data_IF_019714940136
#
_entry.id   IF_019714940136
#
_cell.length_a   1.000
_cell.length_b   1.000
_cell.length_c   1.000
_cell.angle_alpha   90.00
_cell.angle_beta   90.00
_cell.angle_gamma   90.00
#
_symmetry.space_group_name_H-M   'P 1'
#
loop_
_entity.id
_entity.type
_entity.pdbx_description
1 polymer ?
#
# COMPACT_ATOMS: atom_id res chain seq x y z
N UNK A 1 35.45 42.62 57.98
CA UNK A 1 36.51 43.14 58.57
C UNK A 1 35.98 43.32 60.04
N UNK A 2 36.17 42.66 60.66
CA UNK A 2 36.39 42.79 62.34
C UNK A 2 37.69 43.18 62.89
N UNK A 3 37.89 44.06 63.51
CA UNK A 3 39.00 44.58 64.20
C UNK A 3 39.59 43.51 66.00
N UNK A 4 40.69 42.39 65.48
CA UNK A 4 40.99 42.26 66.51
C UNK A 4 41.87 42.93 67.35
N UNK A 5 41.20 43.27 68.41
CA UNK A 5 42.06 43.91 69.60
C UNK A 5 42.86 42.53 70.04
N UNK A 6 44.01 43.07 69.96
CA UNK A 6 45.35 42.55 70.86
C UNK A 6 45.50 43.22 71.70
N UNK A 7 44.75 42.58 72.78
CA UNK A 7 45.50 43.28 73.99
C UNK A 7 46.94 42.32 74.21
N UNK A 8 47.52 43.11 74.48
CA UNK A 8 48.94 42.60 75.11
C UNK A 8 49.06 42.86 76.28
N UNK A 9 48.88 41.26 76.76
CA UNK A 9 48.83 40.51 78.01
C UNK A 9 50.16 40.44 78.00
N UNK A 10 51.25 41.77 78.44
CA UNK A 10 52.67 41.11 78.57
C UNK A 10 52.34 40.64 80.28
N UNK A 11 52.38 39.34 79.29
CA UNK A 11 53.50 37.74 80.38
C UNK A 11 54.32 38.09 80.24
N UNK A 12 54.63 38.60 81.96
CA UNK A 12 56.25 38.52 82.32
C UNK A 12 56.39 36.81 82.33
N UNK A 13 57.04 36.59 81.62
CA UNK A 13 56.91 35.04 81.13
C UNK A 13 58.60 34.76 82.43
N UNK A 14 58.10 34.39 83.59
CA UNK A 14 59.03 34.23 84.71
C UNK A 14 59.54 32.72 84.05
N UNK A 15 60.41 32.76 83.50
CA UNK A 15 61.24 31.47 82.94
C UNK A 15 62.12 31.22 85.10
N UNK A 16 61.46 30.33 85.56
CA UNK A 16 62.35 29.91 86.74
C UNK A 16 63.16 28.76 85.78
N UNK A 17 64.95 28.26 85.87
CA UNK A 17 64.90 27.88 85.63
C UNK A 17 65.31 26.64 87.01
N UNK A 18 65.00 25.29 87.12
CA UNK A 18 64.82 24.54 88.30
C UNK A 18 66.21 24.16 88.39
N UNK A 19 67.46 23.95 88.08
CA UNK A 19 68.79 23.56 87.97
C UNK A 19 69.72 24.79 88.81
N UNK A 20 69.26 26.30 88.65
CA UNK A 20 70.04 27.66 88.63
C UNK A 20 69.12 27.93 89.79
N UNK A 21 67.91 28.18 90.48
CA UNK A 21 67.03 28.51 91.37
C UNK A 21 67.46 27.57 92.41
N UNK A 22 67.51 26.08 92.14
CA UNK A 22 67.69 25.55 93.48
C UNK A 22 69.36 25.70 94.16
N UNK A 23 70.07 26.39 93.47
CA UNK A 23 71.47 26.24 94.32
C UNK A 23 71.40 27.86 95.12
N UNK A 24 70.90 28.91 95.07
CA UNK A 24 70.71 30.25 95.22
C UNK A 24 71.01 30.13 96.84
N UNK A 25 72.06 30.39 97.40
CA UNK A 25 72.32 30.63 98.97
C UNK A 25 72.07 32.16 99.36
N UNK A 26 71.31 32.12 100.40
CA UNK A 26 71.11 33.45 100.93
C UNK A 26 71.42 33.79 101.88
N UNK A 27 72.12 35.51 102.07
CA UNK A 27 72.77 35.75 103.13
C UNK A 27 71.98 35.56 104.21
N UNK A 28 72.90 35.12 105.26
CA UNK A 28 71.98 35.06 106.77
C UNK A 28 71.12 35.88 107.57
N UNK A 29 71.34 37.19 107.19
CA UNK A 29 70.63 38.62 107.47
C UNK A 29 69.50 38.20 106.83
N UNK A 30 69.66 38.14 105.34
CA UNK A 30 68.55 37.78 104.63
C UNK A 30 67.56 36.97 105.21
N UNK A 31 68.15 35.43 105.01
CA UNK A 31 66.90 34.64 105.48
C UNK A 31 66.51 34.87 107.16
N UNK A 32 67.46 35.67 108.13
CA UNK A 32 66.26 36.14 109.37
C UNK A 32 65.19 37.20 109.00
N UNK A 33 65.48 38.28 107.73
CA UNK A 33 64.70 38.69 107.34
C UNK A 33 63.00 38.21 107.10
N UNK A 34 63.39 37.43 105.80
CA UNK A 34 62.46 36.16 105.64
C UNK A 34 61.68 35.61 106.12
N UNK A 35 62.52 34.68 107.37
CA UNK A 35 61.62 34.31 108.44
C UNK A 35 61.04 35.19 109.40
N UNK A 36 61.17 36.16 109.23
CA UNK A 36 60.57 37.18 110.12
C UNK A 36 59.44 37.43 109.56
N UNK A 37 59.47 37.60 108.05
CA UNK A 37 58.13 37.77 107.19
C UNK A 37 57.28 36.48 107.15
N UNK A 38 57.74 35.60 107.18
CA UNK A 38 57.06 34.35 107.13
C UNK A 38 56.18 34.08 108.23
N UNK A 39 57.26 34.37 109.42
CA UNK A 39 56.06 34.14 110.73
C UNK A 39 55.61 34.99 111.11
N UNK A 40 55.69 36.16 110.73
CA UNK A 40 54.13 37.80 110.93
C UNK A 40 53.20 36.92 109.95
N UNK A 41 53.66 36.48 108.68
CA UNK A 41 52.67 35.72 107.45
C UNK A 41 52.14 34.49 108.16
N UNK A 42 52.34 33.79 109.16
CA UNK A 42 51.75 32.87 109.72
C UNK A 42 50.93 33.48 111.04
N UNK A 43 51.45 34.50 111.73
CA UNK A 43 50.98 34.63 112.53
C UNK A 43 49.19 35.62 111.77
N UNK A 44 49.51 36.21 110.97
CA UNK A 44 48.10 36.67 110.17
C UNK A 44 46.99 36.04 109.54
N UNK A 45 48.11 34.62 108.92
CA UNK A 45 47.28 33.62 108.73
C UNK A 45 46.64 32.52 109.35
N UNK A 46 47.05 32.60 110.63
CA UNK A 46 46.26 31.82 112.20
C UNK A 46 45.57 32.92 112.86
N UNK A 47 44.98 34.59 112.31
CA UNK A 47 44.02 35.43 112.61
C UNK A 47 43.15 34.64 111.83
N UNK A 48 43.42 34.12 110.33
CA UNK A 48 42.28 33.94 109.46
C UNK A 48 42.10 32.47 110.15
N UNK A 49 42.45 31.81 110.87
CA UNK A 49 41.37 30.28 111.18
C UNK A 49 40.76 30.80 112.23
N UNK A 50 40.58 32.25 112.77
CA UNK A 50 39.81 32.37 113.92
C UNK A 50 38.70 33.25 113.53
N UNK A 51 38.75 33.58 112.44
CA UNK A 51 37.23 34.27 111.47
C UNK A 51 36.89 33.42 110.39
N UNK A 52 37.61 32.55 110.36
CA UNK A 52 37.01 31.38 109.55
C UNK A 52 35.90 30.31 110.64
N UNK A 53 34.56 30.29 111.08
CA UNK A 53 34.12 29.27 112.18
C UNK A 53 34.27 28.04 111.69
N UNK A 54 35.48 27.00 112.85
CA UNK A 54 35.38 25.46 112.98
C UNK A 54 34.30 24.85 112.73
N UNK A 55 33.02 25.25 112.55
CA UNK A 55 31.77 24.75 112.70
C UNK A 55 31.67 24.02 111.27
N UNK A 56 32.48 23.48 110.29
CA UNK A 56 31.85 22.84 109.91
C UNK A 56 33.11 21.46 109.48
N UNK A 57 33.00 20.44 109.88
CA UNK A 57 33.27 18.89 110.51
C UNK A 57 32.25 18.17 109.70
N UNK A 58 32.26 18.20 108.29
CA UNK A 58 30.94 17.64 107.32
C UNK A 58 31.28 15.78 108.24
N UNK A 59 30.10 15.61 108.86
CA UNK A 59 29.59 13.83 108.20
C UNK A 59 28.69 14.13 106.89
N UNK A 60 28.65 13.94 106.03
CA UNK A 60 27.80 13.39 104.84
C UNK A 60 27.20 12.43 104.77
N UNK A 61 25.80 12.27 105.55
CA UNK A 61 25.31 10.80 105.14
C UNK A 61 24.54 11.06 103.99
N UNK A 62 24.83 9.56 103.20
CA UNK A 62 24.49 9.60 102.19
C UNK A 62 22.82 9.25 101.91
N UNK A 63 22.33 10.24 102.23
CA UNK A 63 20.23 10.09 102.03
C UNK A 63 20.11 10.80 100.74
N UNK A 64 20.97 11.63 100.00
CA UNK A 64 20.35 12.71 99.13
C UNK A 64 19.96 12.14 97.09
N UNK A 65 20.66 10.79 97.24
CA UNK A 65 20.42 10.38 95.96
C UNK A 65 19.08 10.28 95.50
N UNK A 66 17.98 9.87 96.35
CA UNK A 66 16.82 8.98 96.67
C UNK A 66 15.49 10.46 96.62
N UNK A 67 15.93 11.46 96.92
CA UNK A 67 14.84 12.42 97.09
C UNK A 67 14.74 12.85 95.65
N UNK A 68 15.88 13.33 94.64
CA UNK A 68 16.24 13.65 93.44
C UNK A 68 15.02 13.31 92.45
N UNK A 69 14.32 12.00 92.65
CA UNK A 69 13.91 11.60 91.27
C UNK A 69 12.27 11.70 91.98
N UNK A 70 11.71 12.62 92.17
CA UNK A 70 10.68 12.57 92.69
C UNK A 70 9.78 13.56 92.75
N UNK A 71 10.61 15.26 92.28
CA UNK A 71 9.88 15.95 91.84
C UNK A 71 10.03 16.77 90.75
N UNK A 72 9.54 16.19 89.62
CA UNK A 72 9.21 16.52 88.59
C UNK A 72 7.83 16.73 88.48
N UNK A 73 7.41 17.35 89.52
CA UNK A 73 5.87 18.11 89.49
C UNK A 73 5.42 19.24 90.44
N UNK A 74 5.96 20.55 89.98
CA UNK A 74 5.17 21.38 90.41
C UNK A 74 6.13 22.85 89.95
N UNK A 75 6.26 23.19 88.75
CA UNK A 75 6.43 24.40 88.29
C UNK A 75 5.34 25.75 89.14
N UNK A 76 6.50 26.22 89.62
CA UNK A 76 6.12 27.92 89.41
C UNK A 76 6.83 28.54 91.10
N UNK A 77 7.40 27.44 91.95
CA UNK A 77 7.75 27.94 93.13
C UNK A 77 9.18 27.53 93.77
N UNK A 78 10.33 27.30 92.22
CA UNK A 78 10.95 26.23 92.70
C UNK A 78 12.44 27.13 92.05
N UNK A 79 12.21 28.54 91.84
CA UNK A 79 13.61 29.32 90.94
C UNK A 79 13.98 29.55 92.57
N UNK A 80 13.20 30.27 93.36
CA UNK A 80 14.26 31.15 94.62
C UNK A 80 14.44 29.81 95.58
N UNK A 81 14.23 28.72 95.67
CA UNK A 81 14.85 27.39 96.22
C UNK A 81 16.64 27.14 95.86
N UNK A 82 16.30 27.13 94.45
CA UNK A 82 17.30 26.46 93.43
C UNK A 82 18.91 27.67 93.54
N UNK A 83 18.41 28.69 93.62
CA UNK A 83 19.30 29.77 93.61
C UNK A 83 20.18 29.69 95.14
N UNK A 84 19.31 29.54 96.07
CA UNK A 84 19.80 29.97 97.14
C UNK A 84 20.55 28.35 97.59
N UNK A 85 20.08 27.09 97.01
CA UNK A 85 21.17 25.81 97.87
C UNK A 85 22.76 26.07 96.54
N UNK A 86 22.50 26.63 95.25
CA UNK A 86 23.43 26.85 94.57
C UNK A 86 24.51 27.94 95.59
N UNK A 87 24.44 28.71 95.84
CA UNK A 87 24.88 30.10 96.53
C UNK A 87 25.34 29.01 97.65
N UNK A 88 24.45 28.33 98.46
CA UNK A 88 25.24 28.08 99.36
C UNK A 88 26.13 26.88 99.74
N UNK A 89 26.19 26.02 98.28
CA UNK A 89 26.95 25.17 98.37
C UNK A 89 28.08 25.44 97.49
N UNK A 90 27.59 26.81 96.60
CA UNK A 90 28.98 27.37 96.38
C UNK A 90 30.02 28.19 97.18
N UNK A 91 28.98 28.69 98.22
CA UNK A 91 30.06 29.35 99.67
C UNK A 91 30.65 28.55 100.47
N UNK A 92 30.09 26.90 100.64
CA UNK A 92 30.45 26.16 101.46
C UNK A 92 31.83 25.37 100.60
N UNK A 93 32.03 25.43 99.25
CA UNK A 93 32.79 24.89 98.28
C UNK A 93 34.22 25.77 98.39
N UNK A 94 34.06 27.03 98.37
CA UNK A 94 35.34 28.09 98.86
C UNK A 94 35.23 28.05 99.78
N UNK A 95 34.54 27.73 101.09
CA UNK A 95 34.91 28.06 102.39
C UNK A 95 36.46 27.24 102.98
N UNK A 96 35.83 25.41 101.90
CA UNK A 96 36.38 24.41 102.21
C UNK A 96 37.81 24.91 101.23
N UNK A 97 37.79 24.98 99.96
CA UNK A 97 39.13 25.54 99.13
C UNK A 97 39.35 26.55 99.76
N UNK A 98 39.02 27.53 100.82
CA UNK A 98 39.97 28.79 101.40
C UNK A 98 40.85 27.97 102.34
N UNK A 99 40.35 27.24 103.09
CA UNK A 99 40.75 26.27 104.35
C UNK A 99 41.58 25.57 103.91
N UNK A 100 41.93 24.60 102.55
CA UNK A 100 42.80 24.12 102.14
C UNK A 100 43.90 24.74 101.94
N UNK A 101 43.75 25.95 101.14
CA UNK A 101 44.79 26.71 100.47
C UNK A 101 45.30 27.23 101.50
N UNK A 102 45.07 27.55 102.63
CA UNK A 102 45.49 28.26 103.86
C UNK A 102 46.24 27.11 104.68
N UNK A 103 45.57 25.76 104.90
CA UNK A 103 46.25 24.45 105.24
C UNK A 103 48.14 24.43 104.50
N UNK A 104 47.38 24.44 103.58
CA UNK A 104 48.80 24.54 102.15
C UNK A 104 50.10 25.21 102.32
N UNK A 105 49.52 26.59 102.91
CA UNK A 105 50.30 27.75 102.52
C UNK A 105 51.35 27.86 103.90
N UNK A 106 50.30 27.67 105.43
CA UNK A 106 50.77 27.39 106.51
C UNK A 106 51.49 26.56 106.53
N UNK A 107 51.70 25.10 105.79
CA UNK A 107 52.72 24.28 105.74
C UNK A 107 53.41 24.31 104.85
N UNK A 108 53.43 25.13 103.69
CA UNK A 108 54.62 25.68 103.31
C UNK A 108 55.26 26.51 104.02
N UNK A 109 55.55 27.70 104.20
CA UNK A 109 55.85 28.43 105.21
C UNK A 109 56.53 28.10 106.52
N UNK A 110 55.74 27.13 106.95
CA UNK A 110 56.24 26.49 107.87
C UNK A 110 58.03 25.75 107.67
N UNK A 111 57.94 25.20 106.45
CA UNK A 111 58.52 23.97 105.69
C UNK A 111 59.76 25.29 105.28
N UNK A 112 59.58 26.36 104.37
CA UNK A 112 60.24 27.10 104.00
C UNK A 112 60.98 28.03 105.26
N UNK A 113 60.42 28.26 106.66
CA UNK A 113 61.01 28.86 107.47
C UNK A 113 62.17 27.93 108.18
N UNK A 114 61.89 26.44 108.01
CA UNK A 114 63.10 25.23 108.63
C UNK A 114 64.24 25.58 107.59
N UNK A 115 63.73 25.70 106.50
CA UNK A 115 64.78 25.47 105.37
C UNK A 115 65.71 27.10 105.42
N UNK A 116 64.96 27.85 105.88
CA UNK A 116 66.10 28.96 105.55
C UNK A 116 67.11 28.97 106.81
N UNK A 117 66.19 27.98 108.27
CA UNK A 117 67.38 27.72 108.85
C UNK A 117 68.86 27.69 108.67
N UNK A 118 69.03 26.68 107.77
CA UNK A 118 69.60 26.23 106.89
C UNK A 118 69.95 27.27 105.57
N UNK A 119 69.83 28.14 105.57
CA UNK A 119 70.14 28.90 104.28
C UNK A 119 69.50 28.54 102.93
N UNK A 120 68.51 27.76 103.19
CA UNK A 120 67.81 27.03 101.74
C UNK A 120 66.59 27.24 102.07
N UNK A 121 66.13 27.36 100.88
CA UNK A 121 64.52 27.34 100.17
C UNK A 121 64.07 26.54 98.98
N UNK A 122 64.24 25.50 98.82
CA UNK A 122 63.68 24.38 98.15
C UNK A 122 62.47 23.92 97.92
N UNK A 123 61.62 24.06 98.88
CA UNK A 123 60.31 23.83 99.33
C UNK A 123 59.37 24.70 98.03
N UNK A 124 59.47 26.24 98.76
CA UNK A 124 59.49 27.50 98.29
C UNK A 124 59.62 27.68 96.11
N UNK A 125 60.92 27.13 96.03
CA UNK A 125 60.55 27.09 94.70
C UNK A 125 60.19 26.35 93.12
N UNK A 126 60.28 24.75 94.08
CA UNK A 126 59.52 23.46 93.79
C UNK A 126 57.80 23.29 93.42
N UNK A 127 57.30 24.24 94.65
CA UNK A 127 56.03 24.39 94.74
C UNK A 127 55.56 25.85 93.49
N UNK A 128 56.01 26.26 93.55
CA UNK A 128 56.43 27.88 92.36
C UNK A 128 56.19 27.22 91.16
N UNK A 129 57.31 26.42 91.11
CA UNK A 129 56.83 25.35 89.75
C UNK A 129 55.68 24.30 89.80
N UNK A 130 55.58 23.30 90.19
CA UNK A 130 54.75 23.02 90.52
C UNK A 130 53.06 23.41 90.01
N UNK A 131 53.32 24.84 90.75
CA UNK A 131 51.58 25.35 90.35
C UNK A 131 51.98 26.09 88.96
N UNK A 132 52.97 26.43 88.36
CA UNK A 132 53.56 27.51 87.51
C UNK A 132 52.92 26.52 86.33
N UNK A 133 53.59 25.05 86.06
CA UNK A 133 53.26 23.88 85.19
C UNK A 133 51.85 23.51 85.33
N UNK A 134 51.05 23.09 86.42
CA UNK A 134 49.75 23.24 86.47
C UNK A 134 49.03 24.15 85.77
N UNK A 135 49.01 25.44 86.23
CA UNK A 135 48.51 26.30 85.81
C UNK A 135 48.58 26.61 83.93
N UNK A 136 49.51 26.14 83.53
CA UNK A 136 50.33 26.01 82.16
C UNK A 136 49.21 24.64 81.26
N UNK A 137 49.14 23.49 82.11
CA UNK A 137 47.99 22.43 81.66
C UNK A 137 46.86 23.34 81.71
N UNK A 138 46.74 23.50 82.98
CA UNK A 138 44.79 23.83 82.74
C UNK A 138 45.04 25.36 81.47
N UNK A 139 46.06 25.94 80.99
CA UNK A 139 45.64 27.34 79.98
C UNK A 139 45.19 26.44 78.99
N UNK A 140 46.30 25.69 78.65
CA UNK A 140 46.32 24.40 77.59
C UNK A 140 45.02 23.55 77.57
N UNK A 141 44.59 23.26 78.15
CA UNK A 141 43.11 22.68 78.44
C UNK A 141 42.13 23.35 77.70
N UNK A 142 42.08 23.89 78.50
CA UNK A 142 41.29 25.44 78.24
C UNK A 142 41.36 25.67 76.83
N UNK A 143 42.34 26.17 75.96
CA UNK A 143 42.47 26.66 74.81
C UNK A 143 41.93 25.52 73.66
N UNK A 144 42.37 24.20 74.17
CA UNK A 144 42.04 22.86 73.04
C UNK A 144 40.56 22.68 73.12
N UNK A 145 40.16 22.82 74.59
CA UNK A 145 38.60 22.67 74.70
C UNK A 145 37.60 24.20 73.97
N UNK A 146 38.65 25.27 73.65
CA UNK A 146 38.06 26.62 73.03
C UNK A 146 38.03 26.52 71.49
N UNK A 147 39.15 25.98 71.20
CA UNK A 147 39.24 25.75 69.48
C UNK A 147 38.12 24.30 69.40
N UNK A 148 37.68 23.42 70.06
CA UNK A 148 37.07 22.47 69.78
C UNK A 148 35.41 22.99 69.70
N UNK A 149 35.23 24.03 70.86
CA UNK A 149 33.60 25.19 70.93
C UNK A 149 34.18 25.52 69.30
N UNK A 150 34.87 26.15 69.21
CA UNK A 150 34.71 27.02 67.82
C UNK A 150 34.65 26.13 66.55
N UNK A 151 35.20 24.91 66.13
CA UNK A 151 35.20 24.09 65.29
C UNK A 151 33.73 23.39 65.18
N UNK A 152 33.28 23.24 66.43
CA UNK A 152 32.09 23.00 66.67
C UNK A 152 31.56 23.76 65.96
N UNK A 153 30.97 25.04 66.07
CA UNK A 153 30.21 26.16 65.96
C UNK A 153 30.46 26.38 64.33
N UNK A 154 31.35 25.93 63.89
CA UNK A 154 31.80 26.50 62.55
C UNK A 154 31.25 25.00 61.65
N UNK A 155 31.15 24.05 61.87
CA UNK A 155 30.62 22.57 62.15
C UNK A 155 29.23 22.75 61.72
N UNK A 156 28.91 22.77 62.75
CA UNK A 156 27.16 23.46 62.91
C UNK A 156 26.68 24.33 62.15
N UNK A 157 27.39 25.82 62.17
CA UNK A 157 26.69 26.34 60.64
C UNK A 157 26.84 25.87 59.46
N UNK A 158 28.56 25.33 59.32
CA UNK A 158 28.32 24.54 57.82
C UNK A 158 27.32 23.71 57.45
N UNK A 159 26.78 22.87 58.18
CA UNK A 159 26.08 21.79 58.35
C UNK A 159 24.22 22.44 58.09
N UNK A 160 24.30 23.14 58.75
CA UNK A 160 23.32 23.95 58.47
C UNK A 160 22.84 24.73 57.28
N UNK A 161 23.50 25.37 57.14
CA UNK A 161 24.03 26.39 55.37
C UNK A 161 23.83 24.66 54.21
N UNK A 162 24.43 23.87 54.50
CA UNK A 162 24.03 22.67 53.52
C UNK A 162 22.80 22.15 53.17
N UNK A 163 22.17 22.12 54.87
CA UNK A 163 20.68 22.03 54.88
C UNK A 163 19.74 22.38 53.94
N UNK A 164 20.11 23.81 53.91
CA UNK A 164 19.38 24.96 53.44
C UNK A 164 19.31 24.57 51.74
N UNK A 165 20.75 24.68 51.61
CA UNK A 165 21.04 24.28 50.26
C UNK A 165 20.56 23.07 49.05
N UNK A 166 20.14 22.18 49.93
CA UNK A 166 19.78 20.68 49.71
C UNK A 166 18.08 20.84 49.58
N UNK A 167 17.25 21.92 50.39
CA UNK A 167 16.27 21.88 50.68
C UNK A 167 15.90 22.80 49.27
N UNK A 168 16.34 24.14 49.12
CA UNK A 168 16.31 24.77 47.80
C UNK A 168 16.75 23.85 46.87
N UNK A 169 17.67 23.09 46.54
CA UNK A 169 17.78 22.74 45.11
C UNK A 169 16.69 21.09 44.98
N UNK A 170 16.23 20.92 46.21
CA UNK A 170 14.88 20.06 46.32
C UNK A 170 13.79 20.71 45.66
N UNK A 171 13.26 21.86 46.02
CA UNK A 171 12.36 22.61 45.86
C UNK A 171 12.60 22.99 44.16
N UNK A 172 13.65 23.72 44.37
CA UNK A 172 13.96 23.79 42.46
C UNK A 172 14.02 22.50 41.43
N UNK A 173 14.19 21.46 41.52
CA UNK A 173 13.97 20.23 41.11
C UNK A 173 11.96 19.46 41.30
N UNK A 174 11.71 19.95 42.15
CA UNK A 174 10.23 19.83 42.10
C UNK A 174 9.30 20.84 41.57
N UNK A 175 9.73 22.04 41.32
CA UNK A 175 9.13 22.91 40.51
C UNK A 175 9.83 22.13 38.97
N UNK A 176 10.80 21.99 38.50
CA UNK A 176 11.08 21.57 37.02
C UNK A 176 9.59 20.50 37.00
N UNK A 177 9.87 19.35 37.78
CA UNK A 177 9.17 18.36 37.42
C UNK A 177 7.94 18.90 37.86
N UNK A 178 7.07 19.56 38.15
CA UNK A 178 5.94 19.95 37.79
C UNK A 178 5.52 20.74 36.80
N UNK A 179 6.55 21.64 35.98
CA UNK A 179 6.28 22.05 35.06
C UNK A 179 6.74 21.26 33.77
N UNK A 180 7.32 20.08 33.90
CA UNK A 180 7.77 18.93 33.11
C UNK A 180 6.25 18.01 33.02
N UNK A 181 5.09 17.78 34.30
CA UNK A 181 4.28 17.09 34.17
C UNK A 181 3.03 17.89 33.38
N UNK A 182 2.78 19.24 33.61
CA UNK A 182 2.61 20.26 32.71
C UNK A 182 2.26 20.09 31.50
N UNK A 183 3.32 19.93 31.14
CA UNK A 183 3.90 20.12 29.44
C UNK A 183 3.74 18.49 28.95
N UNK A 184 3.60 17.74 29.51
CA UNK A 184 3.39 15.98 29.23
C UNK A 184 1.98 16.40 29.23
N UNK A 185 0.92 17.29 30.24
CA UNK A 185 -0.37 16.87 30.50
C UNK A 185 -1.08 17.33 28.94
N UNK A 186 -0.38 18.86 28.76
CA UNK A 186 -0.82 19.54 27.34
C UNK A 186 -0.73 18.89 26.53
N UNK A 187 0.85 18.59 26.04
CA UNK A 187 0.58 17.55 24.91
C UNK A 187 -0.05 16.53 24.51
N UNK A 188 -0.57 15.70 25.76
CA UNK A 188 -1.24 14.64 25.74
C UNK A 188 -2.39 15.15 25.35
N UNK A 189 -2.90 15.98 25.67
CA UNK A 189 -4.52 16.81 25.73
C UNK A 189 -4.92 17.58 24.16
N UNK A 190 -3.16 18.09 23.48
CA UNK A 190 -3.73 19.07 22.75
C UNK A 190 -3.38 17.62 21.33
N UNK A 191 -2.81 16.39 21.68
CA UNK A 191 -2.62 15.35 20.50
C UNK A 191 -3.69 14.82 20.72
N UNK A 192 -4.57 14.28 21.98
CA UNK A 192 -6.22 13.39 21.33
C UNK A 192 -7.14 14.37 21.37
N UNK A 193 -6.86 15.75 20.66
CA UNK A 193 -7.80 16.06 20.40
C UNK A 193 -7.80 16.93 18.94
N UNK A 194 -6.17 16.52 18.35
CA UNK A 194 -5.40 16.34 17.06
C UNK A 194 -6.22 15.49 16.47
N UNK A 195 -5.99 14.46 17.27
CA UNK A 195 -6.53 12.39 16.70
C UNK A 195 -7.61 12.84 16.16
N UNK A 196 -8.31 13.14 17.34
CA UNK A 196 -9.99 13.20 16.86
C UNK A 196 -10.01 13.80 15.97
N UNK A 197 -9.78 15.31 15.41
CA UNK A 197 -9.87 16.02 14.37
C UNK A 197 -9.87 15.30 13.53
N UNK A 198 -8.46 14.77 13.17
CA UNK A 198 -7.89 14.24 11.66
C UNK A 198 -8.45 12.74 11.83
N UNK A 199 -9.09 11.84 12.56
CA UNK A 199 -9.92 11.09 12.37
C UNK A 199 -11.32 11.63 11.76
N UNK A 200 -11.87 12.59 12.18
CA UNK A 200 -13.38 13.25 11.93
C UNK A 200 -12.85 13.87 10.44
N UNK A 201 -12.23 14.66 10.28
CA UNK A 201 -11.55 14.71 8.89
C UNK A 201 -11.39 14.00 7.76
N UNK A 202 -10.84 12.87 8.09
CA UNK A 202 -10.52 12.12 7.11
C UNK A 202 -11.69 10.95 6.94
N UNK A 203 -12.59 10.65 7.47
CA UNK A 203 -14.12 10.14 7.71
C UNK A 203 -14.89 11.12 6.71
N UNK A 204 -14.93 12.12 6.93
CA UNK A 204 -15.88 12.84 6.01
C UNK A 204 -15.26 13.70 4.86
N UNK A 205 -13.95 13.24 4.89
CA UNK A 205 -13.30 13.01 3.63
C UNK A 205 -13.56 12.41 2.38
N UNK A 206 -13.46 10.88 3.05
CA UNK A 206 -13.80 9.64 2.30
C UNK A 206 -15.25 9.47 2.18
N UNK A 207 -16.50 9.83 2.71
CA UNK A 207 -17.84 10.39 2.71
C UNK A 207 -17.83 10.58 1.43
N UNK A 208 -17.54 12.29 1.25
CA UNK A 208 -17.49 13.29 0.59
C UNK A 208 -17.19 12.89 -1.12
N UNK A 209 -15.63 11.90 -1.06
CA UNK A 209 -14.83 11.59 -2.34
C UNK A 209 -15.72 10.59 -2.82
N UNK A 210 -16.19 9.01 -1.88
CA UNK A 210 -17.35 8.04 -1.94
C UNK A 210 -18.58 8.47 -2.77
N UNK A 211 -19.31 9.75 -2.23
CA UNK A 211 -20.09 10.06 -2.51
C UNK A 211 -20.33 10.20 -4.32
N UNK A 212 -18.93 11.27 -4.39
CA UNK A 212 -18.73 11.76 -5.59
C UNK A 212 -18.59 10.83 -6.89
N UNK A 213 -17.87 9.48 -6.30
CA UNK A 213 -17.91 8.25 -7.21
C UNK A 213 -18.53 7.81 -7.50
N UNK A 214 -19.86 7.67 -6.64
CA UNK A 214 -20.98 6.35 -6.16
C UNK A 214 -21.69 7.52 -7.90
N UNK A 215 -21.92 8.46 -7.54
CA UNK A 215 -22.86 9.64 -8.83
C UNK A 215 -22.17 9.63 -9.64
N UNK A 216 -20.96 9.51 -10.15
CA UNK A 216 -19.95 9.38 -11.57
C UNK A 216 -19.96 7.80 -11.79
N UNK A 217 -19.87 6.97 -11.06
CA UNK A 217 -20.54 5.15 -11.67
C UNK A 217 -21.87 5.38 -11.78
N UNK A 218 -22.82 5.62 -10.76
CA UNK A 218 -24.44 5.74 -11.20
C UNK A 218 -24.53 6.73 -12.94
N UNK A 219 -24.14 7.60 -13.15
CA UNK A 219 -23.96 8.36 -14.65
C UNK A 219 -23.21 7.68 -15.56
N UNK A 220 -22.08 6.64 -15.38
CA UNK A 220 -21.85 5.93 -16.60
C UNK A 220 -22.71 4.39 -16.30
N UNK A 221 -23.27 4.10 -15.53
CA UNK A 221 -23.89 2.56 -15.39
C UNK A 221 -25.17 2.98 -16.10
N UNK A 222 -25.90 4.42 -15.78
CA UNK A 222 -26.96 4.94 -16.83
C UNK A 222 -26.77 5.01 -18.50
N UNK A 223 -25.60 5.69 -18.57
CA UNK A 223 -25.47 5.56 -19.48
C UNK A 223 -24.97 4.06 -20.68
N UNK A 224 -24.12 3.15 -20.12
CA UNK A 224 -24.08 1.61 -20.40
C UNK A 224 -25.50 0.99 -20.71
N UNK A 225 -26.47 1.40 -20.04
CA UNK A 225 -27.80 0.54 -19.80
C UNK A 225 -28.35 1.53 -21.33
N UNK A 226 -28.10 2.83 -21.13
CA UNK A 226 -28.66 3.31 -22.41
C UNK A 226 -28.27 3.04 -24.36
N UNK A 227 -27.07 2.60 -23.67
CA UNK A 227 -26.02 2.27 -24.64
C UNK A 227 -26.40 0.82 -25.13
N UNK A 228 -26.59 -0.31 -24.32
CA UNK A 228 -26.94 -1.68 -24.64
C UNK A 228 -28.26 -1.01 -25.11
N UNK A 229 -29.34 -0.92 -24.59
CA UNK A 229 -31.07 -0.37 -25.16
C UNK A 229 -30.33 -0.47 -26.72
N UNK A 230 -29.78 0.97 -26.82
CA UNK A 230 -29.54 1.32 -28.27
C UNK A 230 -29.02 0.42 -29.62
N UNK A 231 -28.17 -0.61 -28.98
CA UNK A 231 -27.69 -1.78 -29.66
C UNK A 231 -28.61 -2.67 -30.19
N UNK A 232 -29.16 -3.28 -29.05
CA UNK A 232 -30.50 -4.03 -29.31
C UNK A 232 -31.52 -3.59 -30.06
N UNK A 233 -32.19 -2.34 -30.12
CA UNK A 233 -32.76 -1.91 -31.15
C UNK A 233 -32.25 -1.80 -32.47
N UNK A 234 -31.03 -1.21 -32.77
CA UNK A 234 -30.49 -1.93 -34.10
C UNK A 234 -30.07 -3.14 -34.64
N UNK A 235 -30.09 -4.02 -33.31
CA UNK A 235 -30.07 -5.52 -34.36
C UNK A 235 -31.36 -5.89 -34.57
N UNK A 236 -32.87 -5.58 -33.31
CA UNK A 236 -33.64 -5.44 -33.68
C UNK A 236 -34.22 -5.48 -35.46
N UNK A 237 -33.84 -3.69 -35.56
CA UNK A 237 -34.28 -3.29 -36.53
C UNK A 237 -33.40 -3.76 -38.13
N UNK A 238 -31.82 -4.05 -37.83
CA UNK A 238 -31.26 -4.99 -38.87
C UNK A 238 -31.93 -6.55 -39.21
N UNK A 239 -32.38 -7.05 -38.29
CA UNK A 239 -32.99 -8.48 -38.48
C UNK A 239 -33.99 -8.24 -38.92
N UNK A 240 -35.25 -7.35 -38.81
CA UNK A 240 -36.28 -6.93 -39.65
C UNK A 240 -35.68 -6.63 -40.88
N UNK A 241 -35.26 -5.69 -41.09
CA UNK A 241 -34.88 -5.19 -42.83
C UNK A 241 -34.49 -6.38 -43.37
N UNK A 242 -32.90 -7.72 -42.68
CA UNK A 242 -33.14 -8.86 -43.64
C UNK A 242 -33.65 -9.50 -44.23
N UNK A 243 -34.64 -9.62 -42.82
CA UNK A 243 -35.97 -10.69 -43.14
C UNK A 243 -37.11 -9.97 -44.13
N UNK A 244 -36.74 -8.76 -44.07
CA UNK A 244 -37.51 -8.06 -45.75
C UNK A 244 -37.39 -8.15 -46.87
N UNK A 245 -35.48 -8.11 -46.96
CA UNK A 245 -35.05 -8.25 -48.19
C UNK A 245 -34.88 -9.65 -48.20
N UNK A 246 -34.65 -11.10 -47.76
CA UNK A 246 -34.68 -12.06 -47.74
C UNK A 246 -36.20 -12.36 -48.24
N UNK A 247 -37.52 -11.75 -48.20
CA UNK A 247 -38.39 -11.99 -48.67
C UNK A 247 -38.78 -11.50 -49.68
N UNK A 248 -38.41 -10.51 -50.09
CA UNK A 248 -37.87 -9.71 -51.36
C UNK A 248 -37.51 -10.41 -52.18
N UNK A 249 -36.33 -10.90 -52.32
CA UNK A 249 -35.46 -11.84 -53.30
C UNK A 249 -35.88 -12.75 -53.35
N UNK A 250 -36.62 -13.71 -52.32
CA UNK A 250 -37.58 -15.05 -52.09
C UNK A 250 -38.46 -14.47 -53.06
N UNK A 251 -39.12 -13.50 -53.56
CA UNK A 251 -40.01 -13.25 -54.34
C UNK A 251 -39.55 -13.65 -55.62
N UNK A 252 -38.82 -12.58 -55.93
CA UNK A 252 -38.14 -12.19 -57.02
C UNK A 252 -37.36 -13.05 -57.67
N UNK A 253 -36.64 -14.35 -56.87
CA UNK A 253 -36.37 -15.81 -57.40
C UNK A 253 -37.47 -17.01 -57.95
N UNK A 254 -38.51 -16.57 -57.46
CA UNK A 254 -39.73 -17.14 -57.62
C UNK A 254 -40.21 -16.91 -58.99
N UNK A 255 -40.26 -15.54 -58.79
CA UNK A 255 -40.78 -14.81 -60.57
C UNK A 255 -40.05 -15.09 -61.81
N UNK A 256 -38.45 -15.15 -61.45
CA UNK A 256 -37.55 -15.67 -61.98
C UNK A 256 -37.97 -17.07 -62.41
N UNK A 257 -37.88 -17.99 -61.36
CA UNK A 257 -38.22 -19.53 -61.63
C UNK A 257 -39.49 -19.70 -62.81
N UNK A 258 -40.27 -18.94 -62.32
CA UNK A 258 -42.23 -18.83 -63.28
C UNK A 258 -41.55 -18.30 -64.76
N UNK A 259 -40.76 -17.17 -64.91
CA UNK A 259 -40.85 -17.11 -66.16
C UNK A 259 -39.75 -18.22 -66.86
N UNK A 260 -38.92 -18.30 -66.44
CA UNK A 260 -37.67 -19.32 -67.19
C UNK A 260 -38.79 -20.70 -67.74
N UNK A 261 -39.63 -21.10 -66.46
CA UNK A 261 -40.79 -22.10 -67.08
C UNK A 261 -41.03 -21.52 -68.55
N UNK A 262 -42.01 -20.89 -68.39
CA UNK A 262 -42.56 -20.32 -69.31
C UNK A 262 -41.85 -20.55 -70.45
N UNK A 263 -40.38 -19.59 -70.56
CA UNK A 263 -39.54 -19.21 -71.35
C UNK A 263 -39.35 -21.00 -72.18
N UNK A 264 -39.10 -21.67 -70.99
CA UNK A 264 -38.69 -23.19 -71.54
C UNK A 264 -39.52 -23.29 -72.54
N UNK A 265 -41.23 -23.69 -71.53
CA UNK A 265 -42.33 -23.89 -72.51
C UNK A 265 -42.50 -23.49 -73.96
N UNK A 266 -42.38 -22.35 -73.56
CA UNK A 266 -42.63 -21.58 -75.44
C UNK A 266 -41.52 -22.02 -76.59
N UNK A 267 -40.39 -22.59 -75.84
CA UNK A 267 -39.26 -22.98 -76.95
C UNK A 267 -39.43 -24.41 -76.90
N UNK A 268 -39.70 -25.39 -76.09
CA UNK A 268 -40.83 -26.72 -76.42
C UNK A 268 -41.62 -26.61 -77.30
N UNK A 269 -43.05 -25.92 -77.30
CA UNK A 269 -43.72 -25.83 -78.64
C UNK A 269 -43.13 -25.55 -79.67
N UNK A 270 -42.30 -24.14 -80.10
CA UNK A 270 -41.97 -23.91 -80.52
C UNK A 270 -41.07 -25.18 -81.40
N UNK A 271 -40.03 -25.25 -80.84
CA UNK A 271 -39.39 -26.36 -81.50
C UNK A 271 -40.03 -28.28 -81.88
N UNK A 272 -41.36 -28.08 -81.35
CA UNK A 272 -42.31 -28.84 -81.54
C UNK A 272 -42.75 -28.59 -83.15
N UNK A 273 -43.21 -27.52 -83.22
CA UNK A 273 -43.99 -26.48 -84.19
C UNK A 273 -42.59 -26.81 -85.78
N UNK A 274 -41.66 -26.27 -85.06
CA UNK A 274 -40.74 -26.70 -86.36
C UNK A 274 -40.38 -28.29 -87.08
N UNK A 275 -40.49 -28.94 -85.77
CA UNK A 275 -40.50 -30.57 -85.78
C UNK A 275 -41.72 -30.94 -86.58
N UNK A 276 -42.61 -30.86 -86.47
CA UNK A 276 -43.71 -30.63 -87.39
C UNK A 276 -43.87 -30.56 -88.81
N UNK A 277 -43.52 -29.23 -89.13
CA UNK A 277 -43.48 -28.48 -90.30
C UNK A 277 -42.33 -29.40 -90.71
N UNK A 278 -40.82 -29.67 -89.97
CA UNK A 278 -40.34 -30.42 -90.82
C UNK A 278 -40.46 -32.02 -91.50
N UNK A 279 -41.55 -32.45 -90.40
CA UNK A 279 -42.12 -33.64 -90.85
C UNK A 279 -43.23 -33.36 -91.89
N UNK A 280 -43.90 -32.65 -92.10
CA UNK A 280 -44.47 -32.30 -93.44
C UNK A 280 -43.85 -32.00 -94.54
N UNK A 281 -42.62 -30.93 -94.14
CA UNK A 281 -41.96 -30.98 -95.77
C UNK A 281 -41.16 -32.42 -96.06
N UNK A 282 -40.84 -33.15 -95.25
CA UNK A 282 -40.75 -34.63 -95.60
C UNK A 282 -41.25 -35.24 -96.79
N UNK A 283 -42.49 -35.40 -95.59
CA UNK A 283 -43.35 -36.45 -96.28
C UNK A 283 -43.95 -35.64 -97.54
N UNK A 284 -44.04 -34.29 -97.77
CA UNK A 284 -44.41 -33.86 -98.98
C UNK A 284 -43.75 -33.88 -99.94
N UNK A 285 -41.94 -34.32 -99.64
CA UNK A 285 -41.18 -34.61 -100.25
C UNK A 285 -40.90 -35.68 -101.05
N UNK A 286 -41.49 -36.76 -100.08
CA UNK A 286 -41.55 -38.22 -100.31
C UNK A 286 -42.25 -37.99 -101.34
N UNK A 287 -43.59 -38.17 -101.35
CA UNK A 287 -44.89 -37.63 -102.19
C UNK A 287 -44.41 -36.94 -103.42
N UNK A 288 -43.92 -35.63 -103.45
CA UNK A 288 -43.10 -35.43 -104.83
C UNK A 288 -42.40 -36.27 -105.37
N UNK A 289 -41.05 -37.45 -104.77
CA UNK A 289 -40.41 -38.13 -105.58
C UNK A 289 -41.34 -38.84 -106.16
N UNK A 290 -42.45 -39.40 -105.42
CA UNK A 290 -43.63 -40.92 -105.66
C UNK A 290 -43.80 -40.52 -106.95
N UNK A 291 -44.68 -39.17 -107.27
CA UNK A 291 -45.67 -38.58 -108.55
C UNK A 291 -44.15 -38.10 -109.09
N UNK A 292 -43.31 -38.04 -109.04
CA UNK A 292 -42.16 -37.52 -110.20
C UNK A 292 -41.74 -39.19 -111.27
N UNK A 293 -41.33 -39.76 -109.96
CA UNK A 293 -40.70 -41.53 -110.24
C UNK A 293 -41.90 -41.90 -111.55
N UNK A 294 -43.38 -42.29 -110.91
CA UNK A 294 -44.60 -42.02 -111.76
C UNK A 294 -44.65 -41.45 -113.03
N UNK A 295 -44.30 -40.25 -113.19
CA UNK A 295 -44.46 -39.28 -114.04
C UNK A 295 -43.50 -39.41 -115.14
N UNK A 296 -42.05 -39.84 -114.89
CA UNK A 296 -40.92 -40.59 -115.51
C UNK A 296 -41.20 -41.71 -115.88
N UNK A 297 -41.97 -42.61 -115.29
CA UNK A 297 -42.77 -43.77 -115.95
C UNK A 297 -43.15 -44.05 -116.66
N UNK A 298 -44.71 -43.34 -116.28
CA UNK A 298 -45.62 -42.56 -118.05
C UNK A 298 -45.09 -42.18 -119.02
N UNK A 299 -43.84 -40.97 -118.85
CA UNK A 299 -43.53 -41.05 -119.79
C UNK A 299 -42.48 -41.50 -120.56
N UNK A 300 -41.84 -42.58 -120.38
CA UNK A 300 -41.36 -43.83 -121.11
C UNK A 300 -42.33 -44.48 -121.79
N UNK A 301 -43.31 -44.88 -121.12
CA UNK A 301 -44.41 -45.48 -121.46
C UNK A 301 -45.00 -44.81 -123.08
N UNK A 302 -45.37 -43.47 -122.84
CA UNK A 302 -45.50 -42.96 -123.82
C UNK A 302 -44.45 -42.24 -125.44
N UNK A 303 -43.52 -42.73 -124.96
CA UNK A 303 -41.75 -42.57 -125.83
C UNK A 303 -41.89 -43.64 -126.46
N UNK A 304 -41.97 -45.19 -125.42
CA UNK A 304 -42.23 -46.88 -125.75
C UNK A 304 -43.45 -46.56 -127.06
N UNK A 305 -44.98 -46.18 -127.03
CA UNK A 305 -45.89 -46.14 -127.47
C UNK A 305 -45.82 -45.12 -128.88
N UNK A 306 -45.00 -43.71 -129.22
CA UNK A 306 -44.45 -43.18 -129.80
C UNK A 306 -43.45 -43.84 -131.15
N UNK A 307 -42.43 -44.55 -130.63
CA UNK A 307 -42.03 -45.53 -131.09
C UNK A 307 -42.13 -46.57 -131.89
N UNK A 308 -43.38 -47.15 -130.88
CA UNK A 308 -43.97 -48.41 -131.40
C UNK A 308 -44.69 -47.54 -132.79
N UNK A 309 -45.81 -46.49 -132.83
CA UNK A 309 -46.32 -45.55 -133.37
C UNK A 309 -45.60 -45.18 -135.11
N UNK A 310 -44.37 -44.60 -134.34
CA UNK A 310 -43.39 -44.54 -135.73
C UNK A 310 -42.93 -45.55 -136.41
N UNK A 311 -42.96 -46.55 -135.75
CA UNK A 311 -41.91 -47.77 -136.34
C UNK A 311 -43.71 -48.85 -137.25
N UNK A 312 -44.71 -48.37 -136.92
CA UNK A 312 -45.64 -48.92 -137.24
C UNK A 312 -46.52 -48.01 -138.06
N UNK A 313 -45.77 -46.68 -138.45
CA UNK A 313 -46.28 -45.53 -139.52
C UNK A 313 -44.88 -45.77 -140.74
N UNK A 314 -43.30 -45.74 -140.63
CA UNK A 314 -42.94 -46.36 -141.66
C UNK A 314 -42.69 -47.75 -142.45
N UNK A 315 -43.64 -48.69 -141.07
CA UNK A 315 -43.88 -49.69 -142.01
C UNK A 315 -44.99 -49.58 -143.20
N UNK A 316 -46.17 -48.80 -142.91
CA UNK A 316 -47.04 -48.53 -143.48
C UNK A 316 -46.08 -47.79 -145.13
N UNK A 317 -45.47 -46.78 -144.25
CA UNK A 317 -44.77 -46.16 -145.54
C UNK A 317 -44.33 -47.01 -146.92
N UNK A 318 -43.91 -47.77 -146.55
CA UNK A 318 -42.73 -49.11 -147.18
C UNK A 318 -43.97 -50.04 -147.82
N UNK A 319 -45.10 -50.19 -147.32
CA UNK A 319 -45.94 -50.87 -147.91
C UNK A 319 -46.95 -49.64 -148.70
N UNK A 320 -46.92 -48.93 -149.01
CA UNK A 320 -47.53 -47.87 -149.56
C UNK A 320 -46.51 -47.54 -151.14
N UNK A 321 -45.11 -47.37 -150.81
CA UNK A 321 -44.14 -47.82 -151.69
C UNK A 321 -44.23 -48.73 -152.28
N UNK A 322 -44.36 -49.84 -151.56
CA UNK A 322 -44.51 -51.88 -152.28
C UNK A 322 -46.01 -51.51 -153.23
N UNK A 323 -47.15 -50.80 -152.95
CA UNK A 323 -48.59 -51.08 -153.17
C UNK A 323 -47.92 -49.96 -154.75
N UNK A 324 -47.72 -49.04 -154.92
CA UNK A 324 -47.20 -47.92 -155.55
C UNK A 324 -46.58 -48.11 -156.61
N UNK A 325 -45.26 -49.02 -156.33
CA UNK A 325 -44.83 -50.12 -157.20
C UNK A 325 -45.30 -50.68 -157.83
N UNK A 326 -46.10 -51.57 -157.22
CA UNK A 326 -47.16 -52.72 -157.98
C UNK A 326 -48.27 -52.25 -158.74
N UNK A 327 -48.71 -50.68 -158.35
CA UNK A 327 -49.99 -49.93 -159.54
C UNK A 327 -48.95 -49.72 -160.96
N UNK A 328 -47.59 -48.81 -160.58
CA UNK A 328 -46.92 -48.91 -161.46
C UNK A 328 -46.41 -50.13 -162.67
N UNK A 329 -46.20 -51.20 -162.08
CA UNK A 329 -46.41 -51.88 -162.75
C UNK A 329 -47.76 -52.95 -163.23
N UNK A 330 -48.40 -52.98 -162.95
CA UNK A 330 -49.84 -52.97 -163.23
C UNK A 330 -50.31 -51.95 -164.77
N UNK A 331 -50.31 -50.92 -164.33
CA UNK A 331 -49.99 -49.27 -165.31
C UNK A 331 -49.49 -49.86 -166.58
N UNK A 332 -48.12 -50.11 -166.42
CA UNK A 332 -47.35 -50.76 -167.49
C UNK A 332 -47.59 -51.63 -168.24
N UNK A 333 -47.89 -52.48 -167.68
CA UNK A 333 -48.87 -53.36 -168.22
C UNK A 333 -49.96 -53.13 -168.94
N UNK A 334 -50.77 -52.52 -168.59
CA UNK A 334 -52.19 -51.84 -169.29
C UNK A 334 -52.42 -51.19 -170.68
N UNK A 335 -51.08 -50.24 -170.32
CA UNK A 335 -50.73 -49.69 -171.36
C UNK A 335 -50.18 -50.61 -172.58
N UNK A 336 -49.19 -51.71 -172.20
CA UNK A 336 -48.73 -52.15 -173.68
C UNK A 336 -49.93 -53.22 -173.84
N UNK A 337 -50.91 -53.12 -173.08
CA UNK A 337 -52.68 -53.96 -173.94
C UNK A 337 -53.21 -53.40 -174.55
N UNK A 338 -53.13 -51.83 -174.04
CA UNK A 338 -53.65 -50.63 -175.18
C UNK A 338 -53.41 -49.84 -176.43
N UNK A 339 -51.92 -50.21 -176.09
CA UNK A 339 -51.39 -49.99 -177.84
C UNK A 339 -51.03 -50.79 -178.87
N UNK A 340 -51.80 -52.47 -178.58
CA UNK A 340 -51.81 -53.35 -179.83
C UNK A 340 -53.15 -53.54 -180.75
N UNK A 341 -54.12 -52.44 -180.26
CA UNK A 341 -55.62 -52.74 -180.46
C UNK A 341 -55.92 -51.57 -181.68
N UNK A 342 -55.84 -50.69 -182.24
CA UNK A 342 -56.24 -49.70 -182.75
C UNK A 342 -55.47 -49.32 -184.33
N UNK A 343 -54.71 -49.98 -184.48
CA UNK A 343 -54.04 -49.85 -186.08
C UNK A 343 -54.54 -51.46 -186.89
N UNK A 344 -55.88 -51.63 -187.48
CA UNK A 344 -56.32 -52.11 -188.54
C UNK A 344 -57.57 -52.57 -188.70
N UNK A 345 -58.30 -52.59 -189.81
CA UNK A 345 -59.24 -52.95 -190.37
C UNK A 345 -60.76 -53.03 -189.85
N UNK A 346 -61.97 -52.62 -190.75
CA UNK A 346 -62.69 -53.21 -191.67
C UNK A 346 -62.46 -54.89 -191.37
N UNK A 347 -63.39 -55.68 -190.95
CA UNK A 347 -63.79 -56.61 -191.55
C UNK A 347 -65.21 -57.92 -190.50
N UNK A 348 -66.06 -58.46 -190.97
CA UNK A 348 -66.93 -59.87 -190.72
C UNK A 348 -67.09 -60.13 -189.55
N UNK A 349 -68.67 -59.98 -189.53
CA UNK A 349 -69.45 -61.11 -188.89
C UNK A 349 -68.89 -61.98 -188.08
N UNK A 350 -70.35 -62.34 -187.29
CA UNK A 350 -70.35 -63.85 -186.18
C UNK A 350 -70.95 -64.05 -185.39
N UNK A 351 -72.09 -63.98 -184.15
CA UNK A 351 -72.50 -65.24 -183.50
C UNK A 351 -71.45 -65.95 -182.15
N UNK A 352 -72.45 -65.53 -181.36
CA UNK A 352 -73.06 -66.41 -180.17
C UNK A 352 -71.90 -67.25 -178.91
N UNK A 353 -72.36 -66.56 -177.73
CA UNK A 353 -72.19 -67.54 -176.48
C UNK A 353 -71.23 -67.50 -175.60
N UNK A 354 -70.96 -67.41 -174.39
CA UNK A 354 -72.07 -67.96 -173.76
C UNK A 354 -71.76 -68.27 -171.61
N UNK A 355 -72.25 -68.14 -170.74
CA UNK A 355 -72.31 -68.26 -169.32
C UNK A 355 -70.81 -68.41 -168.77
N UNK A 356 -71.13 -67.50 -167.56
CA UNK A 356 -70.19 -68.16 -166.17
C UNK A 356 -70.45 -66.77 -165.09
N UNK A 357 -70.66 -67.01 -164.01
CA UNK A 357 -71.84 -67.65 -163.33
C UNK A 357 -70.53 -67.84 -161.59
N UNK A 358 -71.08 -67.58 -160.52
CA UNK A 358 -71.23 -67.81 -159.12
C UNK A 358 -69.52 -67.53 -158.59
N UNK A 359 -69.47 -67.38 -156.77
CA UNK A 359 -68.83 -67.74 -156.15
C UNK A 359 -68.97 -66.53 -154.77
N UNK A 360 -69.56 -66.09 -154.08
CA UNK A 360 -70.05 -67.36 -153.23
C UNK A 360 -68.61 -67.53 -151.86
N UNK A 361 -68.93 -67.35 -151.07
CA UNK A 361 -67.99 -67.51 -149.42
C UNK A 361 -67.69 -66.77 -148.41
N UNK A 362 -68.69 -66.17 -147.42
CA UNK A 362 -68.89 -67.37 -146.39
C UNK A 362 -67.69 -67.24 -144.96
N UNK A 363 -67.86 -66.84 -143.84
CA UNK A 363 -67.26 -67.52 -142.74
C UNK A 363 -65.89 -67.12 -142.46
N UNK A 364 -65.41 -67.02 -140.98
CA UNK A 364 -66.39 -67.45 -139.78
C UNK A 364 -64.85 -67.38 -138.76
N UNK A 365 -65.31 -67.07 -137.25
CA UNK A 365 -64.55 -67.92 -136.88
C UNK A 365 -63.42 -66.66 -136.10
N UNK A 366 -63.30 -66.42 -134.57
CA UNK A 366 -62.85 -67.01 -133.26
C UNK A 366 -61.68 -66.45 -133.55
N UNK A 367 -61.22 -66.17 -131.95
CA UNK A 367 -60.69 -66.81 -130.92
C UNK A 367 -60.44 -66.26 -129.77
N UNK A 368 -60.47 -66.49 -128.54
CA UNK A 368 -59.87 -65.93 -127.20
C UNK A 368 -58.20 -65.47 -127.14
N UNK A 369 -58.33 -64.53 -126.05
CA UNK A 369 -58.58 -64.97 -124.21
C UNK A 369 -58.43 -63.24 -123.67
#
# INVERSE_FOLDING_TARGET
MSKSVKTKETSEEITLDPEEDLNIVLPGYKCQAYISIFEDALNQLAVLADVVPLGFQGTVKDGDKISKVLKNRRNIDINNDKENEDTQMNLTNNMLKIQSERNFIQSLFSKAINELKENKFQSLVRTVVDEYDKKNRYKNTINKANEATELLKELQLKLSNEKVLLEEETNERNQVIQQLKDTIQEITALTVSEQKYVKKETKANEASVKGICQKEESVLVDKKHRLQKRIEQEQMAHERIVEFLERQRGELEKQIEEWMQRYEHDIEEKCQQIQDVQGQLESDTEEFETLTQRYEELEAKVQEEREIQQKFEYQQKLNELRTEAAIKIQRWWRKIWRNKKSKMKNTKKGKKGKKGKKGDGKKKASKKK
#
